data_IF_519248497197
#
_entry.id   IF_519248497197
#
_cell.length_a   1.000
_cell.length_b   1.000
_cell.length_c   1.000
_cell.angle_alpha   90.00
_cell.angle_beta   90.00
_cell.angle_gamma   90.00
#
_symmetry.space_group_name_H-M   'P 1'
#
loop_
_entity.id
_entity.type
_entity.pdbx_description
1 polymer ?
#
# COMPACT_ATOMS: atom_id res chain seq x y z
N UNK A 1 15.89 6.58 -12.90
CA UNK A 1 14.60 7.07 -13.06
C UNK A 1 13.44 5.76 -13.36
N UNK A 2 12.98 5.10 -12.11
CA UNK A 2 11.97 4.49 -11.98
C UNK A 2 10.96 4.76 -12.31
N UNK A 3 10.13 3.78 -13.22
CA UNK A 3 8.87 4.17 -13.75
C UNK A 3 7.60 2.99 -13.15
N UNK A 4 6.70 4.03 -12.76
CA UNK A 4 5.56 3.33 -12.18
C UNK A 4 4.89 2.49 -13.14
N UNK A 5 4.65 1.44 -12.18
CA UNK A 5 3.40 0.16 -13.10
C UNK A 5 2.32 0.80 -13.50
N UNK A 6 2.18 0.65 -14.80
CA UNK A 6 0.89 1.28 -15.55
C UNK A 6 -0.19 0.13 -15.69
N UNK A 7 -1.59 -0.32 -15.59
CA UNK A 7 -2.49 -1.00 -16.09
C UNK A 7 -3.03 -0.73 -17.00
N UNK A 8 -2.85 -0.94 -18.16
CA UNK A 8 -3.58 -0.22 -19.55
C UNK A 8 -4.90 -1.37 -19.56
N UNK A 9 -6.08 -0.88 -20.03
CA UNK A 9 -7.43 -1.41 -20.75
C UNK A 9 -6.63 -2.83 -21.27
N UNK A 10 -7.43 -3.75 -20.62
CA UNK A 10 -7.17 -5.12 -21.17
C UNK A 10 -8.55 -5.39 -21.78
N UNK A 11 -9.44 -6.14 -22.78
CA UNK A 11 -10.38 -6.44 -23.10
C UNK A 11 -10.60 -7.76 -22.89
N UNK A 12 -9.69 -8.24 -22.31
CA UNK A 12 -9.81 -10.02 -22.54
C UNK A 12 -9.05 -10.16 -20.75
N UNK A 13 -8.49 -10.91 -20.95
CA UNK A 13 -7.52 -11.73 -19.27
C UNK A 13 -6.89 -10.19 -18.68
N UNK A 14 -7.01 -10.78 -17.41
CA UNK A 14 -6.42 -9.26 -16.48
C UNK A 14 -4.91 -9.49 -16.46
N UNK A 15 -4.66 -8.38 -15.91
CA UNK A 15 -2.84 -8.70 -16.00
C UNK A 15 -2.71 -8.98 -14.80
N UNK A 16 -2.16 -9.82 -14.54
CA UNK A 16 -1.87 -10.98 -13.27
C UNK A 16 -0.38 -10.32 -12.56
N UNK A 17 0.08 -10.07 -11.63
CA UNK A 17 1.09 -9.97 -10.70
C UNK A 17 1.34 -10.86 -9.35
N UNK A 18 2.04 -11.88 -8.87
CA UNK A 18 2.34 -12.14 -8.01
C UNK A 18 3.33 -11.67 -7.06
N UNK A 19 3.41 -11.53 -5.89
CA UNK A 19 4.83 -10.75 -5.22
C UNK A 19 4.55 -11.93 -4.18
N UNK A 20 6.16 -12.71 -4.35
CA UNK A 20 5.98 -13.90 -2.75
C UNK A 20 7.24 -12.87 -2.24
N UNK A 21 7.38 -12.40 -0.88
CA UNK A 21 8.46 -11.75 -0.13
C UNK A 21 8.39 -13.02 1.26
N UNK A 22 9.72 -13.07 1.42
CA UNK A 22 10.15 -14.48 1.94
C UNK A 22 11.42 -13.94 3.02
N UNK A 23 10.65 -13.84 4.41
CA UNK A 23 12.14 -13.15 5.03
C UNK A 23 12.28 -14.42 6.70
N UNK A 24 13.32 -15.21 6.47
CA UNK A 24 13.96 -15.30 7.40
C UNK A 24 14.44 -15.26 8.82
N UNK A 25 15.02 -16.39 9.71
CA UNK A 25 15.11 -16.24 11.39
C UNK A 25 15.98 -14.90 11.12
N UNK A 26 15.62 -13.84 12.12
CA UNK A 26 16.44 -12.67 12.48
C UNK A 26 16.53 -11.26 11.33
N UNK A 27 15.48 -11.76 10.33
CA UNK A 27 15.50 -11.14 9.04
C UNK A 27 15.23 -9.48 9.05
N UNK A 28 15.45 -8.38 9.13
CA UNK A 28 14.65 -7.60 7.99
C UNK A 28 14.66 -6.91 6.90
N UNK A 29 13.40 -6.96 6.54
CA UNK A 29 12.85 -6.74 4.79
C UNK A 29 12.30 -5.81 4.74
N UNK A 30 12.51 -5.16 3.64
CA UNK A 30 11.49 -4.06 3.08
C UNK A 30 10.96 -3.93 1.89
N UNK A 31 10.08 -3.72 1.23
CA UNK A 31 9.37 -4.03 0.44
C UNK A 31 8.40 -2.20 -0.34
N UNK A 32 9.38 -1.48 -0.80
CA UNK A 32 8.53 -0.27 -1.38
C UNK A 32 8.45 -0.45 -2.74
N UNK A 33 7.54 -1.10 -3.83
CA UNK A 33 7.40 -0.79 -5.25
C UNK A 33 7.37 0.69 -5.17
N UNK A 34 7.16 1.51 -6.83
CA UNK A 34 6.62 2.34 -7.15
C UNK A 34 5.15 1.94 -7.37
N UNK A 35 4.33 3.49 -7.81
CA UNK A 35 2.95 3.42 -7.48
C UNK A 35 2.42 2.32 -8.93
N UNK A 36 1.52 2.01 -8.81
CA UNK A 36 0.08 1.09 -9.77
C UNK A 36 -0.61 2.11 -9.87
N UNK A 37 -0.43 2.59 -11.47
CA UNK A 37 -1.47 3.27 -11.87
C UNK A 37 -2.82 2.75 -12.57
N UNK A 38 -4.06 2.58 -12.75
CA UNK A 38 -4.84 1.95 -12.93
C UNK A 38 -5.65 2.42 -14.01
N UNK A 39 -5.35 2.39 -15.32
CA UNK A 39 -5.83 3.56 -16.26
C UNK A 39 -7.65 2.90 -16.72
N UNK A 40 -8.27 3.87 -17.22
CA UNK A 40 -9.71 3.53 -17.77
C UNK A 40 -9.36 2.11 -18.57
N UNK A 41 -10.64 1.02 -17.95
CA UNK A 41 -10.75 0.29 -18.20
C UNK A 41 -9.84 -0.92 -17.56
N UNK A 42 -8.66 -1.06 -16.99
CA UNK A 42 -7.64 -1.60 -16.05
C UNK A 42 -8.58 -3.21 -15.74
N UNK A 43 -7.93 -4.08 -16.14
CA UNK A 43 -8.33 -5.93 -15.61
C UNK A 43 -6.99 -6.05 -15.09
N UNK A 44 -7.05 -5.81 -13.44
CA UNK A 44 -6.03 -6.00 -12.45
C UNK A 44 -6.40 -7.13 -11.20
N UNK A 45 -4.99 -7.90 -11.55
CA UNK A 45 -5.13 -8.91 -10.10
C UNK A 45 -3.73 -8.83 -9.92
N UNK A 46 -3.56 -8.41 -8.44
CA UNK A 46 -2.66 -8.69 -7.50
C UNK A 46 -2.90 -9.51 -6.30
N UNK A 47 -1.79 -10.34 -6.30
CA UNK A 47 -1.24 -11.04 -5.12
C UNK A 47 -0.04 -10.60 -4.54
N UNK A 48 0.08 -9.92 -3.32
CA UNK A 48 1.23 -10.25 -2.37
C UNK A 48 0.93 -10.82 -1.34
N UNK A 49 2.00 -12.05 -1.22
CA UNK A 49 2.19 -13.37 -0.42
C UNK A 49 3.52 -12.74 0.56
N UNK A 50 3.30 -12.65 1.65
CA UNK A 50 4.41 -12.74 2.40
C UNK A 50 4.78 -13.74 3.30
N UNK A 51 5.73 -14.79 3.39
CA UNK A 51 6.16 -15.53 4.43
C UNK A 51 7.22 -14.91 5.36
N UNK A 52 6.88 -15.13 6.98
CA UNK A 52 7.59 -14.80 7.96
C UNK A 52 8.29 -16.30 8.72
N UNK A 53 9.56 -15.99 9.25
CA UNK A 53 9.94 -16.26 10.06
C UNK A 53 9.35 -16.05 11.28
N UNK A 54 9.15 -16.72 12.21
CA UNK A 54 8.86 -15.89 14.15
C UNK A 54 8.89 -14.87 14.98
N UNK A 55 10.47 -14.33 14.12
CA UNK A 55 10.87 -13.13 14.67
C UNK A 55 11.47 -12.52 13.61
N UNK A 56 11.11 -12.63 12.35
CA UNK A 56 11.19 -11.81 11.22
C UNK A 56 10.46 -10.35 11.30
N UNK A 57 11.29 -9.47 10.95
CA UNK A 57 10.32 -8.08 10.85
C UNK A 57 10.29 -7.73 8.66
N UNK A 58 8.90 -7.19 8.99
CA UNK A 58 9.01 -6.78 7.48
C UNK A 58 8.26 -5.54 7.42
N UNK A 59 8.81 -4.42 6.73
CA UNK A 59 8.25 -3.37 6.32
C UNK A 59 7.76 -3.41 4.74
N UNK A 60 6.48 -3.05 4.47
CA UNK A 60 6.08 -3.38 3.44
C UNK A 60 4.81 -2.71 2.95
N UNK A 61 4.69 -2.28 1.32
CA UNK A 61 3.17 -1.40 1.04
C UNK A 61 3.72 -1.44 -0.39
N UNK A 62 2.41 -0.50 -0.59
CA UNK A 62 1.47 0.31 -1.63
C UNK A 62 1.36 1.13 -2.21
N UNK A 63 1.49 1.95 -3.33
CA UNK A 63 0.42 2.90 -3.78
C UNK A 63 -0.47 2.47 -4.86
N UNK A 64 -1.59 2.56 -5.01
CA UNK A 64 -2.22 2.35 -6.11
C UNK A 64 -3.07 4.23 -6.39
N UNK A 65 -2.94 4.45 -7.78
CA UNK A 65 -3.53 5.92 -8.32
C UNK A 65 -5.16 4.85 -9.07
N UNK A 66 -5.80 5.72 -8.98
CA UNK A 66 -7.39 5.10 -9.72
C UNK A 66 -7.36 6.10 -10.90
N UNK A 67 -6.87 6.33 -12.07
CA UNK A 67 -7.11 6.76 -13.34
C UNK A 67 -5.87 7.79 -13.38
N UNK A 68 -5.94 8.79 -14.74
CA UNK A 68 -4.82 9.72 -15.06
C UNK A 68 -5.32 11.08 -15.05
N UNK A 69 -5.72 11.26 -13.46
CA UNK A 69 -6.53 12.94 -13.53
C UNK A 69 -5.76 14.12 -14.18
N UNK A 70 -4.04 13.93 -14.37
CA UNK A 70 -3.39 14.95 -14.78
C UNK A 70 -3.43 15.08 -16.42
N UNK A 71 -4.75 13.74 -16.93
CA UNK A 71 -4.24 14.06 -18.44
C UNK A 71 -5.84 13.67 -18.74
N UNK A 72 -6.46 14.19 -17.93
CA UNK A 72 -8.31 14.50 -18.11
C UNK A 72 -9.04 12.70 -18.03
N UNK A 73 -8.34 11.72 -17.45
CA UNK A 73 -8.76 10.54 -17.51
C UNK A 73 -9.73 9.72 -15.95
N UNK A 74 -10.66 9.70 -15.82
CA UNK A 74 -11.21 8.90 -14.85
C UNK A 74 -11.53 7.82 -15.03
N UNK A 75 -11.21 6.76 -13.73
CA UNK A 75 -11.70 5.34 -13.87
C UNK A 75 -13.42 4.97 -13.77
N UNK A 76 -13.78 4.80 -14.39
CA UNK A 76 -15.07 4.52 -14.39
C UNK A 76 -15.84 3.14 -14.72
N UNK A 77 -15.03 2.46 -15.33
CA UNK A 77 -14.80 0.88 -15.64
C UNK A 77 -13.33 0.12 -15.43
N UNK A 78 -13.75 -1.33 -15.21
CA UNK A 78 -12.20 -2.15 -14.63
C UNK A 78 -12.62 -2.73 -13.94
N UNK A 79 -11.96 -4.06 -13.63
CA UNK A 79 -11.65 -5.22 -12.77
C UNK A 79 -10.84 -5.18 -11.98
N UNK A 80 -10.72 -4.39 -10.64
CA UNK A 80 -9.45 -4.62 -10.36
C UNK A 80 -9.64 -5.46 -8.61
N UNK A 81 -8.90 -5.98 -8.52
CA UNK A 81 -8.67 -7.40 -7.26
C UNK A 81 -7.04 -7.32 -6.64
N UNK A 82 -6.82 -6.64 -5.31
CA UNK A 82 -5.71 -6.44 -5.18
C UNK A 82 -5.16 -6.97 -3.84
N UNK A 83 -4.62 -8.24 -3.45
CA UNK A 83 -4.60 -9.13 -2.24
C UNK A 83 -3.82 -9.35 -1.58
N UNK A 84 -3.44 -9.54 0.00
CA UNK A 84 -2.47 -9.73 0.70
C UNK A 84 -3.06 -11.07 1.76
N UNK A 85 -1.68 -10.94 1.42
CA UNK A 85 -1.70 -12.47 2.44
C UNK A 85 -0.67 -12.46 3.31
N UNK A 86 -0.62 -12.96 4.77
CA UNK A 86 0.74 -12.53 5.59
C UNK A 86 0.87 -13.89 6.08
N UNK A 87 1.56 -14.76 6.31
CA UNK A 87 1.73 -15.80 6.73
C UNK A 87 3.03 -15.86 7.63
N UNK A 88 3.20 -16.25 9.19
CA UNK A 88 4.25 -16.62 10.15
C UNK A 88 4.23 -17.70 10.33
N UNK A 89 5.67 -18.46 10.48
CA UNK A 89 5.49 -20.17 10.32
C UNK A 89 4.10 -20.82 9.75
N UNK A 90 4.61 -20.79 8.75
CA UNK A 90 2.93 -21.26 7.72
C UNK A 90 1.42 -21.03 8.15
N UNK A 91 1.19 -19.88 9.31
CA UNK A 91 0.20 -19.37 10.00
C UNK A 91 -0.42 -18.14 8.90
N UNK A 92 -1.68 -18.01 8.35
CA UNK A 92 -2.32 -17.05 7.91
C UNK A 92 -2.36 -15.89 9.17
N UNK A 93 -1.97 -15.09 9.43
CA UNK A 93 -1.92 -13.94 10.32
C UNK A 93 -2.89 -12.77 10.03
N UNK A 94 -2.41 -12.20 8.99
CA UNK A 94 -3.14 -11.01 7.96
C UNK A 94 -3.75 -11.07 6.78
N UNK A 95 -4.73 -10.66 6.38
CA UNK A 95 -4.72 -10.75 4.94
C UNK A 95 -5.80 -9.46 4.93
N UNK A 96 -5.81 -9.09 3.88
CA UNK A 96 -6.84 -7.91 3.17
C UNK A 96 -6.79 -8.31 1.98
N UNK A 97 -7.87 -7.44 1.47
CA UNK A 97 -8.57 -7.71 -0.31
C UNK A 97 -8.94 -6.60 -1.00
N UNK A 98 -8.64 -5.61 -1.64
CA UNK A 98 -9.26 -4.47 -2.18
C UNK A 98 -10.12 -5.45 -3.36
N UNK A 99 -11.53 -5.28 -3.60
CA UNK A 99 -11.93 -5.45 -5.06
C UNK A 99 -13.01 -4.68 -5.39
N UNK A 100 -12.50 -4.03 -6.50
CA UNK A 100 -13.64 -3.28 -7.06
C UNK A 100 -14.13 -2.95 -8.94
N UNK A 101 -15.38 -3.49 -8.75
CA UNK A 101 -15.82 -4.23 -9.98
C UNK A 101 -16.83 -3.43 -10.15
N UNK A 102 -17.43 -2.93 -11.84
CA UNK A 102 -19.08 -2.75 -12.15
C UNK A 102 -18.80 -1.34 -12.48
N UNK A 103 -19.78 -0.39 -12.17
CA UNK A 103 -19.87 1.56 -12.02
C UNK A 103 -18.83 1.70 -11.14
N UNK A 104 -17.47 1.85 -11.68
CA UNK A 104 -16.52 1.83 -11.04
C UNK A 104 -16.49 3.59 -10.42
N UNK A 105 -16.87 4.35 -11.11
CA UNK A 105 -17.16 6.09 -10.70
C UNK A 105 -18.22 5.58 -9.39
N UNK A 106 -19.39 4.75 -9.59
CA UNK A 106 -19.92 4.71 -7.63
C UNK A 106 -18.88 3.89 -6.85
N UNK A 107 -18.67 3.30 -6.91
CA UNK A 107 -17.47 2.56 -5.93
C UNK A 107 -16.52 3.50 -5.37
N UNK A 108 -15.64 4.16 -6.38
CA UNK A 108 -14.30 5.06 -5.63
C UNK A 108 -15.57 6.38 -4.69
N UNK A 109 -16.46 6.93 -5.27
CA UNK A 109 -17.06 7.65 -4.85
C UNK A 109 -17.82 7.44 -3.62
N UNK A 110 -18.13 5.94 -3.37
CA UNK A 110 -18.97 5.40 -1.98
C UNK A 110 -17.92 5.81 -0.56
N UNK A 111 -18.90 6.80 -0.03
CA UNK A 111 -18.32 6.77 1.36
C UNK A 111 -18.00 6.51 1.96
N UNK A 112 -18.03 5.07 2.37
CA UNK A 112 -17.52 3.85 3.28
C UNK A 112 -16.73 3.24 2.53
N UNK A 113 -16.31 3.56 1.08
CA UNK A 113 -14.83 3.09 0.21
C UNK A 113 -14.17 4.29 0.57
N UNK A 114 -13.62 4.56 -1.15
CA UNK A 114 -12.38 5.52 -1.29
C UNK A 114 -13.16 7.17 -0.71
N UNK A 115 -14.32 7.04 -0.71
CA UNK A 115 -15.10 8.33 -0.84
C UNK A 115 -14.30 9.54 -1.97
N UNK A 116 -14.28 9.10 -3.09
CA UNK A 116 -13.97 9.86 -4.17
C UNK A 116 -12.77 10.31 -3.93
N UNK A 117 -11.35 9.68 -3.51
CA UNK A 117 -10.03 9.61 -3.26
C UNK A 117 -9.57 8.84 -4.57
N UNK A 118 -8.87 9.30 -5.02
CA UNK A 118 -8.00 9.29 -6.64
C UNK A 118 -6.47 8.26 -6.40
N UNK A 119 -6.10 8.12 -5.29
CA UNK A 119 -4.91 7.54 -4.67
C UNK A 119 -4.88 6.78 -3.42
N UNK A 120 -4.71 5.24 -3.05
CA UNK A 120 -4.78 5.10 -2.00
C UNK A 120 -2.91 4.35 -1.83
N UNK A 121 -2.61 4.66 -0.31
CA UNK A 121 -1.01 4.01 -0.21
C UNK A 121 -2.02 2.36 0.89
N UNK A 122 -1.07 1.38 1.07
CA UNK A 122 -1.07 0.67 2.21
C UNK A 122 -0.21 0.51 2.44
N UNK A 123 0.80 0.26 4.08
CA UNK A 123 1.73 0.58 4.94
C UNK A 123 1.54 -0.70 5.73
N UNK A 124 2.27 -1.77 5.93
CA UNK A 124 2.11 -3.11 6.67
C UNK A 124 3.57 -2.76 7.77
N UNK A 125 3.83 -2.90 8.77
CA UNK A 125 4.76 -3.72 9.34
C UNK A 125 4.43 -5.10 10.69
N UNK A 126 4.94 -6.20 9.95
CA UNK A 126 4.67 -6.96 10.74
C UNK A 126 6.14 -7.59 11.77
N UNK A 127 6.18 -7.55 13.12
CA UNK A 127 7.65 -8.22 13.79
C UNK A 127 6.79 -8.24 15.34
N UNK A 128 7.68 -8.50 15.95
CA UNK A 128 7.38 -9.07 17.41
C UNK A 128 7.00 -7.91 18.60
N UNK A 129 6.78 -6.84 17.70
CA UNK A 129 6.75 -5.74 18.29
C UNK A 129 5.79 -4.83 17.64
N UNK A 130 5.17 -5.40 16.68
CA UNK A 130 4.41 -4.41 15.46
C UNK A 130 3.07 -3.83 16.37
N UNK A 131 2.75 -4.33 17.77
CA UNK A 131 1.66 -3.67 18.24
C UNK A 131 2.10 -2.52 19.31
N UNK A 132 3.50 -2.60 19.54
CA UNK A 132 3.92 -1.39 20.50
C UNK A 132 4.12 -0.35 19.76
N UNK A 133 4.28 -0.44 18.43
CA UNK A 133 4.39 0.81 17.31
C UNK A 133 3.32 1.59 16.81
N UNK A 134 2.20 0.89 17.53
CA UNK A 134 1.08 1.95 17.04
C UNK A 134 1.05 3.36 17.50
N UNK A 135 1.52 3.21 18.64
CA UNK A 135 1.72 4.85 19.04
C UNK A 135 2.38 5.64 18.54
N UNK A 136 3.87 5.23 18.10
CA UNK A 136 4.86 5.45 18.12
C UNK A 136 4.40 5.80 16.07
N UNK A 137 3.45 4.91 15.29
CA UNK A 137 3.22 5.04 13.94
C UNK A 137 2.38 6.45 13.89
N UNK A 138 1.17 6.40 15.15
CA UNK A 138 0.34 7.38 15.30
C UNK A 138 0.93 8.97 15.69
N UNK A 139 2.07 9.30 15.99
CA UNK A 139 2.90 10.17 16.63
C UNK A 139 3.48 10.95 15.52
N UNK A 140 4.12 10.14 14.18
CA UNK A 140 4.42 10.21 13.09
C UNK A 140 3.43 10.55 12.15
N UNK A 141 2.26 10.62 11.85
CA UNK A 141 1.21 10.99 11.11
C UNK A 141 1.25 12.65 11.20
N UNK A 142 0.93 13.04 10.23
CA UNK A 142 0.50 14.67 10.10
C UNK A 142 -0.42 14.87 10.86
N UNK A 143 -0.55 15.42 11.99
CA UNK A 143 -1.44 16.66 12.87
C UNK A 143 -2.77 17.32 12.23
N UNK A 144 -2.44 17.98 10.82
CA UNK A 144 -3.59 17.63 10.29
C UNK A 144 -3.47 17.64 8.62
N UNK A 145 -3.70 17.32 7.73
CA UNK A 145 -3.69 17.30 6.29
C UNK A 145 -5.25 17.38 5.62
N UNK A 146 -5.86 18.58 5.14
CA UNK A 146 -6.94 18.55 4.63
C UNK A 146 -6.89 17.48 3.32
N UNK A 147 -6.10 17.56 3.03
CA UNK A 147 -6.18 16.72 1.87
C UNK A 147 -5.93 15.06 1.75
N UNK A 148 -5.22 14.79 2.42
CA UNK A 148 -5.18 12.84 3.22
C UNK A 148 -5.99 12.50 4.05
N UNK A 149 -6.43 11.70 4.36
CA UNK A 149 -6.99 10.87 5.10
C UNK A 149 -6.11 9.80 5.23
N UNK A 150 -5.38 9.65 6.76
CA UNK A 150 -4.45 8.52 7.09
C UNK A 150 -4.78 8.21 8.44
N UNK A 151 -4.94 6.31 8.71
CA UNK A 151 -5.19 6.20 9.97
C UNK A 151 -4.02 5.16 10.20
N UNK A 152 -3.87 5.07 11.34
CA UNK A 152 -2.96 3.54 11.80
C UNK A 152 -3.99 2.15 12.78
N UNK A 153 -3.65 1.63 12.84
CA UNK A 153 -4.36 -0.10 13.39
C UNK A 153 -3.56 -1.39 13.47
N UNK A 154 -3.83 -1.72 14.54
CA UNK A 154 -3.04 -3.31 14.64
C UNK A 154 -4.24 -3.81 14.45
N UNK A 155 -3.83 -5.00 13.35
CA UNK A 155 -4.80 -6.55 13.48
C UNK A 155 -3.98 -7.56 13.10
N UNK A 156 -4.57 -8.26 14.71
CA UNK A 156 -3.50 -9.84 14.71
C UNK A 156 -1.65 -9.62 14.53
N UNK A 157 -1.42 -8.56 15.72
CA UNK A 157 -0.17 -8.61 15.48
C UNK A 157 0.80 -7.58 14.34
N UNK A 158 -0.18 -7.26 13.23
CA UNK A 158 0.38 -6.99 12.23
C UNK A 158 -0.17 -4.78 12.21
N UNK A 159 0.62 -4.21 12.36
CA UNK A 159 0.33 -2.69 12.03
C UNK A 159 -0.18 -1.87 10.48
N UNK A 160 -0.70 -1.67 10.65
CA UNK A 160 -0.99 -1.54 9.09
C UNK A 160 -2.09 0.11 9.18
N UNK A 161 -1.04 0.62 7.89
CA UNK A 161 -1.76 2.11 7.89
C UNK A 161 -2.41 2.40 6.67
N UNK A 162 -2.71 2.95 6.45
CA UNK A 162 -4.01 3.48 5.03
C UNK A 162 -3.91 5.01 4.76
N UNK A 163 -3.58 5.58 3.47
CA UNK A 163 -3.82 6.66 2.82
C UNK A 163 -4.81 6.82 1.91
N UNK A 164 -5.39 7.92 2.22
CA UNK A 164 -6.61 8.13 1.04
C UNK A 164 -6.51 9.85 0.61
N UNK A 165 -6.38 10.03 -0.45
CA UNK A 165 -5.60 11.07 -1.05
C UNK A 165 -6.32 11.84 -2.21
N UNK A 166 -6.34 12.81 -3.09
CA UNK A 166 -6.76 13.20 -4.08
C UNK A 166 -5.69 13.95 -4.90
N UNK A 167 -4.61 13.69 -4.65
CA UNK A 167 -3.00 14.57 -4.77
C UNK A 167 -2.39 13.34 -5.00
N UNK A 168 -2.54 12.52 -5.94
CA UNK A 168 -0.73 10.97 -5.70
C UNK A 168 0.14 11.70 -5.58
N UNK A 169 0.65 12.87 -5.73
CA UNK A 169 1.93 13.26 -5.61
C UNK A 169 2.29 13.62 -4.28
N UNK A 170 1.32 14.42 -3.75
CA UNK A 170 1.10 14.47 -2.14
C UNK A 170 1.16 13.81 -1.13
N UNK A 171 0.08 12.65 -1.91
CA UNK A 171 0.33 11.06 -1.26
C UNK A 171 1.43 10.36 -1.01
N UNK A 172 2.20 10.32 -2.32
CA UNK A 172 3.52 9.89 -2.40
C UNK A 172 4.53 10.48 -1.44
N UNK A 173 4.96 11.58 -1.26
CA UNK A 173 5.73 12.54 -0.43
C UNK A 173 5.19 12.40 0.77
N UNK A 174 4.20 12.21 1.52
CA UNK A 174 3.35 11.85 2.56
C UNK A 174 3.63 10.31 2.86
N UNK A 175 3.32 9.31 2.26
CA UNK A 175 3.48 7.77 2.62
C UNK A 175 5.47 7.88 2.90
N UNK A 176 6.43 8.74 1.52
CA UNK A 176 7.36 8.13 1.54
C UNK A 176 8.30 8.91 2.92
N UNK A 177 7.91 10.14 3.56
CA UNK A 177 8.37 10.55 4.46
C UNK A 177 7.87 10.12 5.64
N UNK A 178 7.13 8.92 6.02
CA UNK A 178 6.86 8.41 6.80
C UNK A 178 7.50 7.09 7.05
N UNK A 179 7.35 6.29 5.83
CA UNK A 179 8.53 5.26 5.96
C UNK A 179 9.94 5.41 5.90
N UNK A 180 10.59 6.75 5.62
CA UNK A 180 11.53 7.39 6.48
C UNK A 180 11.21 7.08 7.97
N UNK A 181 10.99 7.91 8.37
CA UNK A 181 10.59 7.81 9.77
C UNK A 181 10.54 6.29 10.43
N UNK A 182 9.69 5.44 10.14
CA UNK A 182 9.64 4.03 10.32
C UNK A 182 10.75 3.49 10.22
N UNK A 183 11.27 3.57 9.45
CA UNK A 183 12.55 2.66 8.87
C UNK A 183 13.94 2.99 10.28
N UNK A 184 14.02 3.82 10.71
CA UNK A 184 14.20 4.54 11.84
C UNK A 184 14.14 4.28 12.84
N UNK A 185 12.81 4.33 13.57
CA UNK A 185 12.67 3.66 14.68
C UNK A 185 12.67 2.33 14.81
N UNK A 186 12.13 1.31 13.48
CA UNK A 186 11.83 0.04 13.79
C UNK A 186 13.84 -0.52 13.22
N UNK A 187 13.99 -0.13 12.78
CA UNK A 187 15.34 -1.00 12.43
C UNK A 187 16.77 0.19 12.76
N UNK A 188 16.99 1.29 12.94
CA UNK A 188 17.74 2.13 13.31
C UNK A 188 18.60 2.31 12.05
N UNK A 189 17.61 2.53 11.10
CA UNK A 189 18.32 2.53 9.69
C UNK A 189 18.24 4.09 9.72
N UNK A 190 19.17 4.93 8.28
CA UNK A 190 18.95 6.54 8.03
C UNK A 190 17.26 6.89 8.21
N UNK A 191 16.45 7.89 8.53
CA UNK A 191 15.36 8.42 7.84
C UNK A 191 15.38 9.08 6.62
N UNK A 192 15.12 8.14 5.76
CA UNK A 192 15.40 8.45 3.97
C UNK A 192 15.14 7.07 3.21
N UNK A 193 14.51 7.24 2.17
CA UNK A 193 14.27 6.29 1.42
C UNK A 193 15.44 5.59 1.03
N UNK A 194 15.20 4.35 0.25
CA UNK A 194 16.72 4.09 -0.38
C UNK A 194 16.80 4.83 -1.47
N UNK A 195 18.23 5.10 -2.11
CA UNK A 195 18.36 5.52 -3.25
C UNK A 195 17.24 5.34 -4.63
N UNK A 196 16.80 3.94 -4.49
CA UNK A 196 16.37 3.84 -5.32
C UNK A 196 14.91 3.81 -5.43
N UNK A 197 14.19 4.03 -4.34
CA UNK A 197 13.11 4.65 -4.08
C UNK A 197 12.50 5.56 -3.65
N UNK A 198 13.42 7.17 -4.59
CA UNK A 198 13.06 8.20 -4.21
C UNK A 198 11.38 8.47 -5.32
N UNK A 199 10.97 9.18 -4.52
CA UNK A 199 9.25 9.20 -5.14
C UNK A 199 9.37 11.08 -5.29
#
# INVERSE_FOLDING_TARGET
GSAAEKIYRSPAAACEITVTLEAGAGAWLEWLPQETILFEGARFRRCNRVNLAADAQLLAGEILIFGRAAHGEDLTSGAIADRWELYREGRLVWADILRMEGDLTRVLHAPAGLAGARAMATLIYAGPDAADMLSVARDLLPVSDADLRVAASVVNDVLVLRWLGNAPEHLRVAYGAFWGAMRARLARLPATLPRLWYI
#
